data_IF_760865904832
#
_entry.id   IF_760865904832
#
_cell.length_a   1.000
_cell.length_b   1.000
_cell.length_c   1.000
_cell.angle_alpha   90.00
_cell.angle_beta   90.00
_cell.angle_gamma   90.00
#
_symmetry.space_group_name_H-M   'P 1'
#
loop_
_entity.id
_entity.type
_entity.pdbx_description
1 polymer ?
#
# COMPACT_ATOMS: atom_id res chain seq x y z
N UNK A 1 -44.65 15.68 25.27
CA UNK A 1 -43.19 14.52 25.24
C UNK A 1 -43.17 14.05 23.91
N UNK A 2 -44.04 12.98 23.40
CA UNK A 2 -44.07 12.40 22.09
C UNK A 2 -43.44 13.08 21.09
N UNK A 3 -43.44 14.18 20.73
CA UNK A 3 -43.55 15.13 19.69
C UNK A 3 -42.02 15.68 19.64
N UNK A 4 -41.13 15.91 20.89
CA UNK A 4 -39.92 16.21 21.32
C UNK A 4 -39.11 15.27 20.97
N UNK A 5 -39.08 14.05 21.26
CA UNK A 5 -38.16 12.59 20.75
C UNK A 5 -39.08 12.49 19.45
N UNK A 6 -39.26 13.03 18.61
CA UNK A 6 -39.51 12.89 17.24
C UNK A 6 -38.62 13.98 16.27
N UNK A 7 -38.70 14.82 17.29
CA UNK A 7 -37.99 15.78 16.48
C UNK A 7 -36.18 16.20 16.95
N UNK A 8 -36.44 15.44 18.06
CA UNK A 8 -34.24 15.01 18.64
C UNK A 8 -33.84 14.23 17.56
N UNK A 9 -35.06 12.92 17.49
CA UNK A 9 -34.33 11.90 16.64
C UNK A 9 -34.27 12.22 14.91
N UNK A 10 -35.50 13.11 14.01
CA UNK A 10 -34.98 13.67 12.76
C UNK A 10 -33.73 14.70 12.91
N UNK A 11 -33.74 15.42 13.97
CA UNK A 11 -32.35 16.40 13.71
C UNK A 11 -30.80 15.91 14.02
N UNK A 12 -30.69 14.42 14.89
CA UNK A 12 -29.97 13.56 15.19
C UNK A 12 -29.03 12.72 13.93
N UNK A 13 -30.72 12.66 12.74
CA UNK A 13 -30.41 11.76 11.76
C UNK A 13 -29.54 12.48 10.40
N UNK A 14 -29.41 14.46 10.50
CA UNK A 14 -29.38 14.69 9.53
C UNK A 14 -27.89 14.80 10.17
N UNK A 15 -27.16 14.44 10.86
CA UNK A 15 -25.76 14.73 11.88
C UNK A 15 -25.19 13.33 11.12
N UNK A 16 -25.53 12.28 10.54
CA UNK A 16 -24.60 11.42 9.95
C UNK A 16 -24.49 10.98 8.88
N UNK A 17 -23.87 12.09 7.99
CA UNK A 17 -23.32 11.59 6.86
C UNK A 17 -21.67 11.60 7.15
N UNK A 18 -21.49 10.54 7.49
CA UNK A 18 -19.78 10.45 6.97
C UNK A 18 -19.79 9.92 5.51
N UNK A 19 -19.00 10.46 4.80
CA UNK A 19 -18.91 10.18 3.41
C UNK A 19 -17.66 9.37 3.59
N UNK A 20 -18.01 8.39 3.78
CA UNK A 20 -16.25 7.44 3.48
C UNK A 20 -16.50 7.19 2.04
N UNK A 21 -15.18 7.89 1.76
CA UNK A 21 -14.24 7.57 0.37
C UNK A 21 -13.37 6.33 0.85
N UNK A 22 -13.77 5.13 -0.04
CA UNK A 22 -13.61 3.63 0.04
C UNK A 22 -11.79 3.28 0.39
N UNK A 23 -11.00 4.28 -0.15
CA UNK A 23 -9.65 4.44 -0.01
C UNK A 23 -8.96 5.54 0.44
N UNK A 24 -8.51 5.79 1.37
CA UNK A 24 -7.18 7.14 1.42
C UNK A 24 -6.27 7.56 0.42
N UNK A 25 -6.46 8.81 0.28
CA UNK A 25 -5.50 9.37 -0.97
C UNK A 25 -3.94 9.24 -0.05
N UNK A 26 -2.86 9.31 -0.96
CA UNK A 26 -1.31 9.41 -0.52
C UNK A 26 -1.15 10.82 -0.04
N UNK A 27 -1.96 11.42 0.36
CA UNK A 27 -1.51 12.86 1.31
C UNK A 27 -2.22 12.48 2.50
N UNK A 28 -3.49 11.97 2.80
CA UNK A 28 -4.34 11.23 3.94
C UNK A 28 -3.48 10.21 4.37
N UNK A 29 -2.32 9.59 3.76
CA UNK A 29 -1.80 8.55 4.61
C UNK A 29 -0.59 8.54 4.49
N UNK A 30 0.06 9.76 4.14
CA UNK A 30 1.10 10.10 4.07
C UNK A 30 1.52 10.59 5.52
N UNK A 31 0.48 11.82 6.03
CA UNK A 31 -0.11 12.06 7.58
C UNK A 31 0.11 10.96 8.40
N UNK A 32 -0.58 10.09 7.66
CA UNK A 32 -0.96 8.80 8.98
C UNK A 32 0.65 8.31 8.85
N UNK A 33 1.35 8.18 7.98
CA UNK A 33 2.83 7.31 8.27
C UNK A 33 4.05 8.44 8.79
N UNK A 34 3.82 9.46 8.85
CA UNK A 34 4.61 10.37 9.52
C UNK A 34 4.08 10.53 11.01
N UNK A 35 3.14 10.75 11.56
CA UNK A 35 2.50 9.82 12.72
C UNK A 35 3.24 8.52 13.52
N UNK A 36 2.80 7.65 12.50
CA UNK A 36 3.68 6.25 12.90
C UNK A 36 5.05 6.30 12.59
N UNK A 37 5.39 6.87 12.21
CA UNK A 37 7.57 7.35 12.11
C UNK A 37 8.13 8.00 13.30
N UNK A 38 6.93 9.22 13.63
CA UNK A 38 7.25 9.77 14.72
C UNK A 38 7.25 9.05 16.23
N UNK A 39 6.43 8.26 15.99
CA UNK A 39 5.68 6.91 17.06
C UNK A 39 5.99 8.35 18.47
N UNK A 40 4.81 9.38 18.43
CA UNK A 40 4.62 10.11 19.19
C UNK A 40 3.25 10.93 19.19
N UNK A 41 2.28 10.16 19.99
CA UNK A 41 0.68 10.60 19.58
C UNK A 41 0.48 11.62 20.87
N UNK A 42 -0.42 12.27 20.34
CA UNK A 42 -0.75 13.45 21.06
C UNK A 42 -2.26 13.20 21.83
N UNK A 43 -3.21 12.16 20.98
CA UNK A 43 -4.47 11.74 21.17
C UNK A 43 -4.51 10.52 20.59
N UNK A 44 -6.16 9.91 20.42
CA UNK A 44 -6.46 8.74 20.29
C UNK A 44 -6.40 8.49 18.60
N UNK A 45 -6.83 9.84 18.36
CA UNK A 45 -6.92 10.23 17.06
C UNK A 45 -6.07 10.06 16.00
N UNK A 46 -4.79 10.73 16.55
CA UNK A 46 -3.63 10.24 16.09
C UNK A 46 -2.89 8.90 16.12
N UNK A 47 -3.22 8.08 17.34
CA UNK A 47 -2.85 6.57 17.57
C UNK A 47 -3.83 5.58 16.56
N UNK A 48 -4.67 6.27 16.03
CA UNK A 48 -5.76 5.51 15.21
C UNK A 48 -5.22 6.09 13.57
N UNK A 49 -4.81 6.67 13.47
CA UNK A 49 -3.92 7.12 12.19
C UNK A 49 -3.17 6.95 11.74
N UNK A 50 -1.81 6.69 13.00
CA UNK A 50 -0.67 6.18 12.62
C UNK A 50 -1.24 4.84 12.79
N UNK A 51 -2.27 3.60 13.20
CA UNK A 51 -2.78 2.38 13.20
C UNK A 51 -3.16 2.53 11.66
N UNK A 52 -3.75 2.84 11.21
CA UNK A 52 -4.03 2.91 10.03
C UNK A 52 -2.93 2.63 8.99
N UNK A 53 -1.97 3.85 9.08
CA UNK A 53 -0.69 3.01 8.32
C UNK A 53 -0.16 2.49 8.25
N UNK A 54 0.34 1.81 9.81
CA UNK A 54 0.51 0.71 10.00
C UNK A 54 -0.03 -0.61 9.18
N UNK A 55 -1.41 -0.76 9.49
CA UNK A 55 -2.12 -1.59 8.91
C UNK A 55 -1.98 -1.69 7.05
N UNK A 56 -1.94 -0.48 6.58
CA UNK A 56 -1.83 -0.37 4.84
C UNK A 56 -0.58 -1.06 4.80
N UNK A 57 0.81 -0.70 5.62
CA UNK A 57 1.79 -1.20 5.66
C UNK A 57 1.96 -2.40 5.35
N UNK A 58 1.90 -2.86 6.49
CA UNK A 58 1.98 -4.41 6.73
C UNK A 58 1.24 -5.41 5.48
N UNK A 59 -0.30 -4.94 5.10
CA UNK A 59 -0.64 -4.99 3.64
C UNK A 59 -0.25 -5.07 2.43
N UNK A 60 0.40 -3.82 1.75
CA UNK A 60 1.17 -3.85 1.03
C UNK A 60 2.42 -4.79 0.84
N UNK A 61 2.98 -5.06 1.91
CA UNK A 61 4.07 -5.68 2.26
C UNK A 61 3.61 -7.48 2.18
N UNK A 62 2.51 -7.80 2.49
CA UNK A 62 2.66 -9.07 2.68
C UNK A 62 2.29 -9.86 1.73
N UNK A 63 1.32 -8.51 0.62
CA UNK A 63 0.95 -8.83 -0.55
C UNK A 63 2.04 -8.83 -1.74
N UNK A 64 2.84 -7.80 -1.76
CA UNK A 64 3.74 -7.53 -2.72
C UNK A 64 4.71 -8.76 -3.59
N UNK A 65 4.61 -9.65 -2.43
CA UNK A 65 5.45 -11.22 -3.14
C UNK A 65 5.06 -11.84 -4.24
N UNK A 66 3.42 -11.80 -4.15
CA UNK A 66 2.45 -12.69 -4.65
C UNK A 66 1.75 -11.94 -5.69
N UNK A 67 2.09 -10.65 -6.07
CA UNK A 67 1.33 -9.51 -6.69
C UNK A 67 2.49 -9.75 -8.44
N UNK A 68 1.93 -9.66 -9.76
CA UNK A 68 2.15 -9.79 -11.25
C UNK A 68 3.32 -9.45 -11.49
N UNK A 69 4.90 -9.97 -11.74
CA UNK A 69 5.69 -9.40 -11.70
C UNK A 69 6.30 -8.23 -12.36
N UNK A 70 5.12 -7.19 -13.14
CA UNK A 70 5.28 -6.03 -13.65
C UNK A 70 4.99 -5.28 -12.26
N UNK A 71 4.16 -5.57 -11.37
CA UNK A 71 3.99 -4.76 -10.16
C UNK A 71 4.19 -5.15 -8.54
N UNK A 72 4.49 -6.77 -8.43
CA UNK A 72 5.69 -7.34 -7.44
C UNK A 72 6.55 -6.51 -6.80
N UNK A 73 6.82 -6.57 -5.46
CA UNK A 73 8.35 -6.10 -4.61
C UNK A 73 8.90 -7.54 -4.04
N UNK A 74 9.82 -7.63 -3.70
CA UNK A 74 10.50 -8.51 -2.77
C UNK A 74 10.99 -7.91 -1.50
N UNK A 75 10.23 -7.80 -0.60
CA UNK A 75 10.46 -6.89 0.67
C UNK A 75 11.23 -7.64 1.75
N UNK A 76 12.18 -7.52 2.50
CA UNK A 76 12.94 -8.08 3.21
C UNK A 76 12.04 -9.45 4.21
N UNK A 77 12.45 -10.40 4.35
CA UNK A 77 11.22 -11.21 5.45
C UNK A 77 11.60 -10.86 6.55
N UNK A 78 12.31 -9.88 7.36
CA UNK A 78 12.39 -9.41 8.77
C UNK A 78 12.07 -8.04 8.46
N UNK A 79 11.49 -7.42 7.41
CA UNK A 79 11.15 -6.00 7.30
C UNK A 79 10.47 -5.38 8.21
N UNK A 80 11.19 -4.32 8.98
CA UNK A 80 10.52 -3.53 9.97
C UNK A 80 9.32 -2.61 9.35
N UNK A 81 7.64 -2.58 9.46
CA UNK A 81 6.86 -1.83 9.29
C UNK A 81 7.58 -0.41 9.36
N UNK A 82 7.84 0.31 10.04
CA UNK A 82 8.55 0.92 10.38
C UNK A 82 9.37 1.45 9.38
N UNK A 83 10.15 1.04 8.68
CA UNK A 83 11.42 0.65 7.66
C UNK A 83 10.27 0.93 6.53
N UNK A 84 9.38 0.11 6.10
CA UNK A 84 8.63 0.21 5.36
C UNK A 84 7.94 1.30 5.60
N UNK A 85 7.52 2.03 6.66
CA UNK A 85 6.82 3.38 6.36
C UNK A 85 7.38 4.46 5.69
N UNK A 86 8.71 4.44 6.04
CA UNK A 86 9.95 5.35 5.53
C UNK A 86 10.29 5.54 4.45
N UNK A 87 10.09 4.56 3.34
CA UNK A 87 10.32 4.05 2.25
C UNK A 87 9.10 4.74 1.67
N UNK A 88 7.84 3.74 2.04
CA UNK A 88 6.58 5.20 1.62
C UNK A 88 6.82 6.86 1.53
N UNK A 89 7.48 6.95 2.39
CA UNK A 89 7.29 8.13 2.80
C UNK A 89 8.47 8.94 2.00
N UNK A 90 9.57 8.39 1.92
CA UNK A 90 10.98 8.88 0.49
C UNK A 90 9.96 9.22 -0.67
N UNK A 91 9.34 7.51 -1.18
CA UNK A 91 8.72 7.54 -2.70
C UNK A 91 7.72 8.87 -2.63
N UNK A 92 6.57 8.89 -1.68
CA UNK A 92 5.52 10.09 -2.23
C UNK A 92 6.50 11.38 -1.93
N UNK A 93 7.17 11.94 -1.20
CA UNK A 93 8.19 13.44 -0.94
C UNK A 93 8.61 13.31 -2.60
N UNK A 94 9.58 12.23 -3.05
CA UNK A 94 10.04 12.39 -4.58
C UNK A 94 8.98 11.99 -6.05
N UNK A 95 7.82 11.61 -5.27
CA UNK A 95 6.63 11.82 -6.21
C UNK A 95 5.54 12.70 -6.31
N UNK A 96 5.17 13.99 -5.70
CA UNK A 96 4.60 15.14 -5.19
C UNK A 96 3.19 14.97 -6.06
N UNK A 97 3.43 14.95 -7.36
CA UNK A 97 1.76 14.94 -7.98
C UNK A 97 1.10 13.41 -8.08
N UNK A 98 1.39 12.24 -7.37
CA UNK A 98 0.86 11.52 -6.90
C UNK A 98 0.26 10.92 -5.85
N UNK A 99 0.05 12.32 -5.00
CA UNK A 99 -0.53 12.62 -3.69
C UNK A 99 -1.92 12.03 -3.95
N UNK A 100 -2.74 12.53 -4.91
CA UNK A 100 -4.15 12.51 -5.09
C UNK A 100 -4.55 10.80 -5.09
N UNK A 101 -3.45 9.88 -5.19
CA UNK A 101 -3.76 8.53 -5.76
C UNK A 101 -4.17 7.60 -4.43
N UNK A 102 -4.50 6.26 -4.57
CA UNK A 102 -4.71 5.89 -3.80
C UNK A 102 -3.79 4.97 -2.52
N UNK A 103 -3.17 5.22 -1.55
CA UNK A 103 -2.25 5.75 -0.62
C UNK A 103 -1.67 3.84 -0.76
N UNK A 104 -2.46 2.82 -1.12
CA UNK A 104 -2.09 1.63 -0.64
C UNK A 104 -1.23 1.55 -2.85
N UNK A 105 -1.98 2.05 -3.40
CA UNK A 105 -1.02 1.87 -4.83
C UNK A 105 0.49 2.42 -4.70
N UNK A 106 0.10 4.01 -4.45
CA UNK A 106 1.82 4.11 -4.15
C UNK A 106 2.58 3.42 -3.08
N UNK A 107 2.34 2.85 -2.00
CA UNK A 107 3.00 2.06 -1.20
C UNK A 107 3.37 0.62 -2.09
N UNK A 108 2.74 -0.04 -2.81
CA UNK A 108 2.90 -1.01 -3.97
C UNK A 108 4.02 -0.12 -4.63
N UNK A 109 3.91 0.74 -5.32
CA UNK A 109 5.06 1.34 -6.05
C UNK A 109 6.31 1.74 -5.38
N UNK A 110 6.41 1.95 -4.36
CA UNK A 110 7.42 2.51 -3.68
C UNK A 110 7.97 1.45 -3.02
N UNK A 111 7.59 -0.03 -2.48
CA UNK A 111 8.21 -1.03 -2.26
C UNK A 111 8.71 -1.94 -3.36
N UNK A 112 8.05 -2.04 -4.97
CA UNK A 112 8.57 -2.18 -6.04
C UNK A 112 10.02 -1.43 -6.39
N UNK A 113 10.00 -0.65 -6.57
CA UNK A 113 11.45 0.71 -6.79
C UNK A 113 11.91 0.16 -5.43
N UNK A 114 12.15 0.15 -4.18
CA UNK A 114 13.08 -0.22 -3.15
C UNK A 114 13.47 -1.49 -3.40
N UNK A 115 12.67 -2.60 -3.42
CA UNK A 115 13.03 -3.83 -3.34
C UNK A 115 12.30 -4.87 -4.61
N UNK A 116 13.14 -4.41 -5.86
CA UNK A 116 12.78 -5.21 -6.74
C UNK A 116 12.88 -7.26 -6.84
N UNK A 117 12.14 -7.62 -7.47
CA UNK A 117 12.26 -8.92 -7.06
C UNK A 117 13.43 -9.49 -8.10
N UNK A 118 14.51 -10.37 -8.44
CA UNK A 118 15.22 -10.93 -9.09
C UNK A 118 14.58 -11.85 -9.83
N UNK A 119 14.40 -11.73 -11.62
CA UNK A 119 14.41 -12.34 -12.46
C UNK A 119 13.36 -11.33 -13.42
N UNK A 120 12.43 -10.23 -12.79
CA UNK A 120 11.48 -9.48 -13.37
C UNK A 120 11.98 -8.88 -14.64
N UNK A 121 13.06 -8.38 -14.72
CA UNK A 121 14.05 -7.89 -15.64
C UNK A 121 14.14 -9.41 -17.33
N UNK A 122 14.41 -10.22 -16.13
CA UNK A 122 14.33 -11.51 -17.32
C UNK A 122 13.42 -12.16 -17.85
N UNK A 123 12.44 -11.77 -17.76
CA UNK A 123 10.67 -12.43 -18.74
C UNK A 123 10.62 -11.26 -20.24
N UNK A 124 11.44 -10.23 -19.63
CA UNK A 124 11.05 -8.92 -20.96
C UNK A 124 11.99 -9.08 -21.99
N UNK A 125 13.04 -9.94 -21.60
CA UNK A 125 14.26 -10.46 -22.11
C UNK A 125 14.44 -11.62 -22.66
N UNK A 126 13.63 -12.80 -22.34
CA UNK A 126 13.61 -14.19 -22.83
C UNK A 126 12.55 -14.04 -24.30
N UNK A 127 11.89 -12.83 -24.70
CA UNK A 127 11.80 -12.99 -25.96
C UNK A 127 12.82 -12.35 -27.10
N UNK A 128 12.67 -13.90 -28.01
CA UNK A 128 13.62 -13.49 -28.65
C UNK A 128 15.06 -14.53 -29.19
N UNK A 129 15.57 -15.74 -28.36
CA UNK A 129 16.85 -16.27 -28.73
C UNK A 129 16.14 -17.89 -29.22
N UNK A 130 17.30 -18.63 -30.77
CA UNK A 130 16.61 -19.71 -31.27
C UNK A 130 16.79 -20.72 -30.51
N UNK A 131 15.76 -21.61 -30.50
CA UNK A 131 15.65 -23.22 -30.20
C UNK A 131 16.82 -24.20 -30.34
N UNK A 132 17.87 -24.30 -29.53
CA UNK A 132 18.64 -25.33 -29.63
C UNK A 132 17.92 -26.52 -29.54
N UNK A 133 18.19 -27.49 -30.86
CA UNK A 133 18.00 -28.93 -30.95
C UNK A 133 18.41 -29.65 -29.94
N UNK A 134 17.93 -31.03 -29.01
CA UNK A 134 18.30 -31.59 -28.37
C UNK A 134 18.24 -32.81 -29.28
N UNK A 135 19.54 -33.79 -29.20
CA UNK A 135 19.53 -35.02 -30.01
C UNK A 135 18.82 -35.75 -29.44
N UNK A 136 18.30 -36.82 -30.18
CA UNK A 136 17.42 -37.78 -30.06
C UNK A 136 18.39 -38.72 -29.31
N UNK A 137 18.06 -39.48 -28.34
CA UNK A 137 18.87 -40.91 -27.55
C UNK A 137 18.03 -41.79 -28.59
N UNK A 138 19.04 -42.80 -29.10
CA UNK A 138 19.17 -44.16 -29.83
C UNK A 138 18.60 -45.10 -28.82
N UNK A 139 17.62 -45.52 -28.95
CA UNK A 139 16.71 -46.69 -28.05
C UNK A 139 17.75 -48.04 -28.85
N UNK A 140 18.22 -49.11 -27.93
CA UNK A 140 18.25 -50.15 -28.04
C UNK A 140 18.03 -50.64 -28.90
#
# INVERSE_FOLDING_TARGET
MRVYIIVAGLVLSIIGRGSATVVDKGTDTQRSCELLVQNSFRNQDEARSAGACEGMIETAMLFSPNLPAGIRACPPTQGSILQSAKVFLRYIDNNPDRVNEPGITIAIEAFRDAWPCQGDDAESSIGTGPKKHAPKKSKQ
#
